data_IF_378263979192
#
_entry.id   IF_378263979192
#
_cell.length_a   1.000
_cell.length_b   1.000
_cell.length_c   1.000
_cell.angle_alpha   90.00
_cell.angle_beta   90.00
_cell.angle_gamma   90.00
#
_symmetry.space_group_name_H-M   'P 1'
#
loop_
_entity.id
_entity.type
_entity.pdbx_description
1 polymer ?
#
# COMPACT_ATOMS: atom_id res chain seq x y z
N UNK A 1 0.38 15.88 -2.83
CA UNK A 1 0.13 15.14 -1.75
C UNK A 1 0.49 14.04 -2.19
N UNK A 2 1.40 12.65 -1.42
CA UNK A 2 1.46 11.19 -1.32
C UNK A 2 0.98 10.51 -0.44
N UNK A 3 -0.08 9.45 -0.74
CA UNK A 3 -0.76 8.63 0.08
C UNK A 3 -0.62 7.06 -0.16
N UNK A 4 0.20 6.53 0.81
CA UNK A 4 0.64 5.29 1.01
C UNK A 4 -0.54 4.28 1.61
N UNK A 5 -0.73 3.23 0.89
CA UNK A 5 -1.55 2.10 0.75
C UNK A 5 -1.10 1.20 1.31
N UNK A 6 -1.44 0.18 2.21
CA UNK A 6 -1.10 -1.20 1.97
C UNK A 6 -2.02 -2.14 1.12
N UNK A 7 -0.96 -3.03 0.49
CA UNK A 7 -1.57 -4.07 -0.34
C UNK A 7 -3.19 -4.90 0.22
N UNK A 8 -3.86 -5.41 -0.56
CA UNK A 8 -4.80 -6.56 0.01
C UNK A 8 -3.85 -7.60 -0.19
N UNK A 9 -4.05 -8.66 0.52
CA UNK A 9 -3.92 -10.18 0.81
C UNK A 9 -4.67 -11.20 -0.70
N UNK A 10 -6.22 -10.52 -0.58
CA UNK A 10 -6.70 -11.13 -1.74
C UNK A 10 -6.80 -9.57 -3.02
N UNK A 11 -6.81 -10.53 -4.15
CA UNK A 11 -6.24 -9.42 -5.58
C UNK A 11 -6.91 -10.82 -6.63
N UNK A 12 -7.39 -9.42 -7.33
CA UNK A 12 -8.08 -10.40 -8.86
C UNK A 12 -7.55 -10.99 -9.42
N UNK A 13 -7.74 -11.72 -10.42
CA UNK A 13 -7.40 -12.62 -11.48
C UNK A 13 -6.36 -11.47 -12.13
N UNK A 14 -5.08 -12.36 -12.95
CA UNK A 14 -4.38 -11.53 -13.40
C UNK A 14 -4.89 -11.29 -14.61
N UNK A 15 -4.63 -10.22 -15.12
CA UNK A 15 -5.42 -9.36 -17.04
C UNK A 15 -5.01 -10.69 -18.15
N UNK A 16 -6.03 -10.42 -19.10
CA UNK A 16 -5.79 -11.24 -20.50
C UNK A 16 -4.99 -10.04 -21.45
N UNK A 17 -4.21 -9.03 -21.24
CA UNK A 17 -3.15 -8.41 -21.40
C UNK A 17 -2.31 -8.70 -21.44
N UNK A 18 -0.63 -8.38 -22.26
CA UNK A 18 0.67 -8.60 -22.34
C UNK A 18 1.00 -8.67 -20.94
N UNK A 19 2.24 -9.77 -20.70
CA UNK A 19 2.58 -9.98 -19.27
C UNK A 19 3.17 -8.18 -19.06
N UNK A 20 3.61 -8.37 -17.67
CA UNK A 20 4.37 -7.64 -16.97
C UNK A 20 5.87 -7.04 -18.09
N UNK A 21 6.42 -5.80 -18.36
CA UNK A 21 7.45 -5.55 -18.52
C UNK A 21 7.88 -4.29 -17.31
N UNK A 22 8.88 -5.33 -16.97
CA UNK A 22 9.28 -4.66 -15.56
C UNK A 22 10.01 -3.34 -15.39
N UNK A 23 10.32 -2.56 -16.47
CA UNK A 23 10.85 -1.49 -16.75
C UNK A 23 9.91 -0.60 -16.60
N UNK A 24 8.87 -0.96 -16.85
CA UNK A 24 7.45 -0.03 -16.92
C UNK A 24 6.94 0.22 -15.47
N UNK A 25 7.46 -0.26 -14.70
CA UNK A 25 6.86 -0.04 -13.41
C UNK A 25 7.53 1.45 -13.19
N UNK A 26 6.56 2.32 -12.64
CA UNK A 26 7.23 3.47 -11.63
C UNK A 26 7.98 3.38 -10.68
N UNK A 27 8.53 4.38 -10.29
CA UNK A 27 9.78 4.26 -9.26
C UNK A 27 11.13 3.43 -9.79
N UNK A 28 11.54 3.24 -10.94
CA UNK A 28 13.02 3.24 -11.93
C UNK A 28 13.92 2.34 -10.80
N UNK A 29 14.61 3.56 -9.89
CA UNK A 29 15.58 2.97 -8.47
C UNK A 29 14.96 1.94 -7.68
N UNK A 30 13.92 1.27 -7.80
CA UNK A 30 13.71 -0.26 -7.09
C UNK A 30 13.82 -1.38 -7.91
N UNK A 31 14.26 -1.46 -9.18
CA UNK A 31 14.09 -2.25 -10.09
C UNK A 31 14.72 -3.72 -9.95
N UNK A 32 16.64 -3.11 -9.65
CA UNK A 32 17.16 -4.42 -8.90
C UNK A 32 16.60 -4.85 -7.74
N UNK A 33 16.18 -4.26 -7.24
CA UNK A 33 15.87 -4.93 -5.54
C UNK A 33 14.19 -5.43 -6.10
N UNK A 34 13.73 -5.02 -7.18
CA UNK A 34 12.01 -5.88 -7.62
C UNK A 34 12.81 -7.36 -8.54
N UNK A 35 13.64 -7.22 -9.02
CA UNK A 35 14.36 -8.22 -9.81
C UNK A 35 14.58 -9.32 -8.92
N UNK A 36 15.74 -9.02 -8.11
CA UNK A 36 16.04 -10.12 -6.86
C UNK A 36 14.77 -11.05 -6.16
N UNK A 37 13.73 -10.02 -5.49
CA UNK A 37 12.34 -10.60 -5.24
C UNK A 37 11.59 -11.37 -6.16
N UNK A 38 11.44 -10.96 -7.43
CA UNK A 38 10.76 -11.56 -8.04
C UNK A 38 11.44 -12.88 -8.79
N UNK A 39 12.71 -12.94 -9.02
CA UNK A 39 13.46 -14.41 -9.44
C UNK A 39 13.53 -15.18 -8.55
N UNK A 40 13.50 -14.95 -6.99
CA UNK A 40 13.88 -15.54 -6.25
C UNK A 40 11.69 -16.67 -5.79
N UNK A 41 11.29 -15.79 -5.70
CA UNK A 41 9.62 -15.74 -5.45
C UNK A 41 9.29 -17.17 -6.43
N UNK A 42 9.74 -16.67 -7.96
CA UNK A 42 8.99 -17.87 -9.27
C UNK A 42 9.80 -18.85 -8.86
N UNK A 43 11.32 -19.02 -8.64
CA UNK A 43 12.31 -20.03 -8.79
C UNK A 43 11.69 -21.01 -7.12
N UNK A 44 11.49 -20.15 -6.13
CA UNK A 44 10.74 -21.11 -4.63
C UNK A 44 9.70 -21.80 -5.14
N UNK A 45 8.46 -20.67 -6.07
CA UNK A 45 6.98 -21.63 -6.09
C UNK A 45 7.35 -22.14 -7.63
N UNK A 46 8.18 -22.51 -8.15
CA UNK A 46 8.13 -23.57 -9.61
C UNK A 46 9.13 -24.57 -8.53
N UNK A 47 9.57 -24.45 -7.41
CA UNK A 47 9.87 -26.03 -6.75
C UNK A 47 9.17 -27.29 -5.48
N UNK A 48 9.35 -27.29 -4.85
CA UNK A 48 8.94 -27.71 -3.93
C UNK A 48 7.63 -27.19 -3.46
N UNK A 49 6.21 -27.68 -3.63
CA UNK A 49 4.62 -27.17 -2.92
C UNK A 49 4.77 -26.76 -1.92
N UNK A 50 5.31 -27.60 -0.89
CA UNK A 50 4.89 -27.10 0.22
C UNK A 50 5.91 -26.76 1.13
N UNK A 51 7.26 -26.75 0.45
CA UNK A 51 7.69 -25.60 0.85
C UNK A 51 7.78 -24.10 0.35
N UNK A 52 7.37 -23.84 -0.19
CA UNK A 52 6.80 -23.01 -1.06
C UNK A 52 5.87 -22.22 -0.03
N UNK A 53 4.69 -23.28 0.34
CA UNK A 53 3.26 -23.05 1.01
C UNK A 53 3.74 -22.29 2.27
N UNK A 54 5.09 -23.05 3.02
CA UNK A 54 5.30 -23.10 4.29
C UNK A 54 6.03 -21.48 4.51
N UNK A 55 7.17 -21.52 3.13
CA UNK A 55 7.95 -19.91 2.91
C UNK A 55 6.47 -18.84 2.96
N UNK A 56 5.72 -18.92 2.23
CA UNK A 56 4.47 -17.78 1.85
C UNK A 56 4.04 -17.90 3.46
N UNK A 57 3.53 -18.39 3.87
CA UNK A 57 2.68 -18.56 5.44
C UNK A 57 1.46 -19.13 5.14
N UNK A 58 1.50 -19.67 3.22
CA UNK A 58 -0.35 -20.24 3.50
C UNK A 58 -0.57 -21.07 3.93
N UNK A 59 -2.05 -21.15 4.39
CA UNK A 59 -2.46 -22.09 4.72
C UNK A 59 -3.05 -23.49 3.59
N UNK A 60 -3.22 -24.63 3.82
CA UNK A 60 -3.45 -25.66 2.93
C UNK A 60 -4.96 -24.91 1.84
N UNK A 61 -5.86 -24.55 2.50
CA UNK A 61 -6.64 -23.72 1.13
C UNK A 61 -6.47 -22.24 0.49
N UNK A 62 -5.37 -22.16 0.79
CA UNK A 62 -4.21 -21.27 -0.06
C UNK A 62 -3.38 -21.95 -1.44
N UNK A 63 -3.29 -23.25 -1.35
CA UNK A 63 -2.56 -23.82 -2.07
C UNK A 63 -2.20 -23.53 -3.25
N UNK A 64 -3.40 -23.46 -3.83
CA UNK A 64 -3.39 -22.51 -5.51
C UNK A 64 -2.90 -20.96 -5.68
N UNK A 65 -2.34 -20.46 -4.66
CA UNK A 65 -1.26 -18.78 -4.78
C UNK A 65 -0.20 -19.43 -4.93
N UNK A 66 -0.05 -20.93 -4.55
CA UNK A 66 1.83 -20.71 -4.92
C UNK A 66 1.65 -21.19 -6.80
N UNK A 67 0.78 -21.68 -7.36
CA UNK A 67 0.83 -21.53 -8.72
C UNK A 67 0.69 -20.44 -9.41
N UNK A 68 -0.31 -19.48 -8.63
CA UNK A 68 0.04 -18.13 -9.18
C UNK A 68 1.26 -17.71 -9.52
N UNK A 69 1.99 -17.91 -8.52
CA UNK A 69 3.39 -17.36 -8.29
C UNK A 69 4.17 -17.63 -9.93
N UNK A 70 4.08 -19.21 -10.27
CA UNK A 70 4.86 -20.11 -11.32
C UNK A 70 4.65 -18.92 -12.22
N UNK A 71 3.04 -18.69 -12.62
CA UNK A 71 2.99 -18.26 -13.84
C UNK A 71 3.03 -16.15 -14.30
N UNK A 72 3.94 -16.11 -13.14
CA UNK A 72 4.25 -14.39 -13.09
C UNK A 72 4.97 -13.88 -14.29
N UNK A 73 5.53 -14.56 -14.92
CA UNK A 73 6.49 -14.17 -16.31
C UNK A 73 5.74 -13.79 -17.40
N UNK A 74 4.41 -14.88 -17.72
CA UNK A 74 3.89 -15.21 -18.40
C UNK A 74 2.25 -14.31 -17.99
N UNK A 75 2.09 -14.76 -17.07
CA UNK A 75 0.40 -13.69 -16.33
C UNK A 75 0.59 -12.20 -17.13
N UNK A 76 -0.43 -12.24 -17.34
CA UNK A 76 -1.00 -11.29 -18.27
C UNK A 76 -1.27 -10.04 -16.99
N UNK A 77 -0.95 -8.80 -17.34
CA UNK A 77 -0.99 -7.70 -16.36
C UNK A 77 -2.13 -6.53 -16.41
N UNK A 78 -2.23 -6.07 -15.30
CA UNK A 78 -3.52 -5.04 -15.77
C UNK A 78 -3.15 -4.08 -14.19
N UNK A 79 -3.50 -2.55 -14.50
CA UNK A 79 -3.37 -1.73 -13.59
C UNK A 79 -3.07 -2.21 -11.71
N UNK A 80 -2.50 -2.19 -11.13
CA UNK A 80 -3.00 -2.05 -9.67
C UNK A 80 -3.82 -1.99 -9.04
N UNK A 81 -4.77 -1.30 -9.32
CA UNK A 81 -5.73 -0.21 -9.05
C UNK A 81 -6.47 -1.47 -9.17
N UNK A 82 -6.61 -2.26 -10.05
CA UNK A 82 -8.22 -3.36 -10.53
C UNK A 82 -7.25 -4.45 -9.93
N UNK A 83 -6.09 -4.76 -9.45
CA UNK A 83 -5.88 -6.45 -8.96
C UNK A 83 -6.12 -6.31 -7.58
N UNK A 84 -5.46 -5.22 -6.86
CA UNK A 84 -5.77 -4.97 -4.75
C UNK A 84 -7.83 -5.24 -4.85
N UNK A 85 -7.50 -5.97 -3.84
CA UNK A 85 -9.67 -6.11 -3.87
C UNK A 85 -9.33 -5.75 -2.25
N UNK A 86 -10.28 -6.20 -1.75
CA UNK A 86 -11.06 -6.22 -0.37
C UNK A 86 -11.42 -4.94 0.38
N UNK A 87 -11.62 -4.81 1.38
CA UNK A 87 -12.83 -3.81 2.40
C UNK A 87 -12.16 -2.28 1.87
N UNK A 88 -10.77 -2.11 2.05
CA UNK A 88 -10.00 -0.98 2.34
C UNK A 88 -10.00 -0.56 0.72
N UNK A 89 -9.95 -1.40 -0.49
CA UNK A 89 -10.00 -1.07 -1.61
C UNK A 89 -11.49 -0.85 -2.70
N UNK A 90 -12.30 -1.83 -1.77
CA UNK A 90 -14.06 -1.61 -2.21
C UNK A 90 -15.11 -0.42 -1.79
N UNK A 91 -14.15 0.29 -0.51
CA UNK A 91 -14.59 1.24 -0.22
C UNK A 91 -13.51 2.65 -0.66
N UNK A 92 -12.17 2.34 -1.15
CA UNK A 92 -12.16 3.45 -2.38
C UNK A 92 -12.69 3.60 -3.55
N UNK A 93 -13.46 2.18 -4.23
CA UNK A 93 -13.87 2.17 -5.27
C UNK A 93 -13.77 3.02 -6.50
N UNK A 94 -11.95 2.59 -6.72
CA UNK A 94 -11.12 3.62 -7.66
C UNK A 94 -12.12 3.25 -9.39
N UNK A 95 -12.69 2.60 -9.74
CA UNK A 95 -13.29 2.14 -11.05
C UNK A 95 -14.29 3.63 -10.92
N UNK A 96 -15.32 3.86 -9.91
CA UNK A 96 -16.51 5.14 -9.82
C UNK A 96 -15.78 6.11 -9.48
N UNK A 97 -14.77 6.54 -9.39
CA UNK A 97 -14.54 8.13 -9.59
C UNK A 97 -14.18 8.58 -10.66
N UNK A 98 -14.53 9.92 -10.69
CA UNK A 98 -15.12 10.87 -11.74
C UNK A 98 -12.94 11.10 -12.30
N UNK A 99 -13.05 11.66 -13.77
CA UNK A 99 -11.96 11.84 -14.61
C UNK A 99 -10.71 12.45 -14.26
N UNK A 100 -11.52 13.55 -12.91
CA UNK A 100 -10.36 14.36 -12.29
C UNK A 100 -9.72 13.61 -10.92
N UNK A 101 -10.86 12.90 -10.37
CA UNK A 101 -10.13 12.12 -8.89
C UNK A 101 -9.16 10.81 -9.59
N UNK A 102 -9.83 10.33 -10.49
CA UNK A 102 -8.84 9.48 -11.36
C UNK A 102 -7.23 9.67 -11.85
N UNK A 103 -7.30 10.78 -12.16
CA UNK A 103 -6.10 11.61 -12.44
C UNK A 103 -5.48 11.95 -11.24
N UNK A 104 -6.20 12.77 -9.92
CA UNK A 104 -5.49 12.97 -8.61
C UNK A 104 -4.55 11.25 -8.57
N UNK A 105 -5.96 10.33 -8.23
CA UNK A 105 -5.39 9.06 -7.62
C UNK A 105 -3.99 8.45 -8.41
N UNK A 106 -4.11 9.07 -9.91
CA UNK A 106 -2.80 8.08 -10.39
C UNK A 106 -1.43 8.87 -10.17
N UNK A 107 -1.53 10.09 -9.54
CA UNK A 107 -0.48 10.87 -8.91
C UNK A 107 -0.21 10.57 -7.68
N UNK A 108 -0.98 10.40 -7.16
CA UNK A 108 -1.15 10.60 -5.49
C UNK A 108 -1.04 9.25 -4.76
N UNK A 109 -1.63 8.19 -5.10
CA UNK A 109 -1.83 6.54 -4.69
C UNK A 109 -0.39 5.68 -5.04
N UNK A 110 0.06 5.17 -4.01
CA UNK A 110 1.32 4.30 -3.76
C UNK A 110 0.72 3.07 -2.97
N UNK A 111 0.95 2.10 -3.31
CA UNK A 111 0.49 0.90 -2.62
C UNK A 111 2.06 -0.13 -2.79
N UNK A 112 1.99 -0.25 -1.52
CA UNK A 112 3.28 -0.96 -1.06
C UNK A 112 2.93 -2.58 -1.45
N UNK A 113 3.80 -3.46 -1.15
CA UNK A 113 3.96 -4.44 -1.87
C UNK A 113 5.07 -5.38 -1.21
N UNK A 114 4.72 -6.71 -1.04
CA UNK A 114 6.40 -7.39 -0.76
C UNK A 114 7.06 -7.90 -1.94
N UNK A 115 6.44 -8.07 -2.84
CA UNK A 115 7.11 -8.64 -4.02
C UNK A 115 7.48 -7.37 -4.89
N UNK A 116 6.71 -5.94 -5.32
CA UNK A 116 6.75 -4.63 -5.89
C UNK A 116 7.45 -3.90 -5.36
N UNK A 117 7.85 -3.80 -3.74
CA UNK A 117 8.39 -3.06 -3.22
C UNK A 117 7.26 -1.75 -2.70
N UNK A 118 7.07 -1.17 -3.91
CA UNK A 118 5.62 -0.16 -4.01
C UNK A 118 5.94 0.31 -5.54
N UNK A 119 4.34 0.44 -5.94
CA UNK A 119 3.85 0.85 -7.33
C UNK A 119 2.91 1.80 -7.40
N UNK A 120 2.51 2.09 -8.32
CA UNK A 120 1.62 3.27 -8.32
C UNK A 120 0.23 2.48 -9.02
N UNK A 121 -1.37 2.63 -8.57
CA UNK A 121 -2.51 2.04 -9.05
C UNK A 121 -2.86 1.99 -9.98
N UNK A 122 -1.98 2.76 -11.29
CA UNK A 122 -1.80 2.53 -12.76
C UNK A 122 -0.48 1.79 -13.24
N UNK A 123 0.53 1.07 -12.64
CA UNK A 123 1.25 -0.03 -12.59
C UNK A 123 0.67 -0.99 -13.44
N UNK A 124 1.22 -1.73 -14.21
CA UNK A 124 0.15 -2.60 -14.97
C UNK A 124 1.22 -4.09 -14.26
N UNK A 125 0.69 -4.78 -13.02
CA UNK A 125 0.92 -5.95 -12.61
C UNK A 125 0.23 -7.40 -12.60
N UNK A 126 0.92 -8.35 -12.55
CA UNK A 126 -0.04 -9.76 -12.72
C UNK A 126 -0.17 -9.84 -11.19
N UNK A 127 -1.43 -10.75 -10.96
CA UNK A 127 -1.82 -10.95 -9.50
C UNK A 127 -0.63 -11.80 -8.91
N UNK A 128 -0.65 -12.16 -7.65
CA UNK A 128 0.48 -12.55 -7.01
C UNK A 128 -0.12 -13.41 -5.33
N UNK A 129 0.72 -13.50 -5.20
CA UNK A 129 0.75 -13.83 -3.27
C UNK A 129 2.36 -13.68 -2.97
N UNK A 130 2.07 -12.66 -2.00
CA UNK A 130 3.63 -12.22 -1.49
C UNK A 130 3.33 -11.38 -0.56
N UNK A 131 2.94 -11.41 0.80
CA UNK A 131 3.29 -10.53 1.88
C UNK A 131 4.78 -9.90 2.00
N UNK A 132 4.18 -8.88 3.18
CA UNK A 132 6.07 -7.87 3.56
C UNK A 132 6.81 -8.99 4.27
N UNK A 133 5.75 -9.78 5.24
CA UNK A 133 6.50 -10.03 6.26
C UNK A 133 7.11 -12.01 6.13
N UNK A 134 7.08 -11.69 4.52
CA UNK A 134 7.67 -13.51 3.91
C UNK A 134 9.12 -13.62 4.34
N UNK A 135 9.79 -14.08 4.31
CA UNK A 135 11.27 -14.45 4.52
C UNK A 135 11.84 -15.56 3.79
N UNK A 136 12.18 -14.44 2.61
CA UNK A 136 12.45 -15.42 1.45
C UNK A 136 14.00 -16.33 1.49
N UNK A 137 14.39 -17.54 0.98
CA UNK A 137 15.51 -18.40 1.25
C UNK A 137 16.96 -17.51 1.31
N UNK A 138 17.49 -16.81 -0.03
CA UNK A 138 18.26 -16.61 -0.46
C UNK A 138 18.39 -14.79 -0.32
N UNK A 139 17.15 -14.27 -0.20
CA UNK A 139 16.96 -12.85 0.46
C UNK A 139 17.00 -12.03 1.93
N UNK A 140 16.16 -13.75 2.50
CA UNK A 140 15.96 -13.26 3.86
C UNK A 140 14.49 -12.39 4.22
N UNK A 141 14.50 -11.45 5.16
CA UNK A 141 13.56 -11.10 4.97
C UNK A 141 12.68 -9.62 4.62
N UNK A 142 11.78 -9.91 3.59
CA UNK A 142 11.28 -8.53 2.63
C UNK A 142 11.55 -7.63 3.46
N UNK A 143 10.63 -7.12 4.29
CA UNK A 143 10.55 -5.84 5.33
C UNK A 143 12.47 -5.47 5.48
N UNK A 144 13.26 -6.41 5.37
CA UNK A 144 14.61 -5.98 5.91
C UNK A 144 15.31 -5.75 4.17
N UNK A 145 15.18 -6.72 2.89
CA UNK A 145 15.12 -5.95 1.96
C UNK A 145 15.19 -5.01 1.51
N UNK A 146 13.62 -4.16 1.25
CA UNK A 146 13.07 -3.20 1.03
C UNK A 146 13.47 -1.96 1.42
N UNK A 147 14.19 -2.05 2.84
CA UNK A 147 14.11 -0.88 3.76
C UNK A 147 15.21 0.21 2.95
N UNK A 148 16.30 -0.38 2.12
CA UNK A 148 17.92 0.53 1.99
C UNK A 148 16.93 0.85 0.41
N UNK A 149 16.36 0.38 -0.36
CA UNK A 149 15.93 0.93 -1.74
C UNK A 149 14.90 1.74 -1.45
N UNK A 150 13.70 1.76 -0.99
CA UNK A 150 12.53 2.29 -0.30
C UNK A 150 13.25 3.96 0.36
N UNK A 151 14.17 3.98 0.65
CA UNK A 151 15.16 4.98 1.60
C UNK A 151 15.44 5.55 0.65
N UNK A 152 16.20 4.91 -0.28
CA UNK A 152 16.78 5.65 -1.36
C UNK A 152 15.96 6.23 -2.60
N UNK A 153 14.80 5.92 -2.44
CA UNK A 153 13.68 6.19 -4.19
C UNK A 153 12.41 7.30 -3.32
N UNK A 154 12.27 6.93 -2.07
CA UNK A 154 10.51 7.51 -1.69
C UNK A 154 10.64 8.54 -1.10
N UNK A 155 11.91 9.77 -0.70
CA UNK A 155 11.85 10.57 -0.31
C UNK A 155 11.85 11.86 -1.90
N UNK A 156 12.15 10.80 -2.70
CA UNK A 156 12.07 12.50 -4.04
C UNK A 156 10.55 12.03 -4.66
N UNK A 157 10.07 10.59 -4.27
CA UNK A 157 8.33 10.43 -4.61
C UNK A 157 7.47 11.00 -3.96
N UNK A 158 8.13 11.41 -2.85
CA UNK A 158 7.10 12.45 -1.67
C UNK A 158 7.01 13.67 -2.03
N UNK A 159 8.24 13.93 -2.57
CA UNK A 159 8.42 15.31 -3.11
C UNK A 159 8.48 16.44 -2.08
N UNK A 160 8.04 17.80 -2.42
CA UNK A 160 7.85 18.51 -0.64
C UNK A 160 6.30 18.29 -0.21
N UNK A 161 4.83 17.81 -0.76
CA UNK A 161 3.75 17.83 -0.20
C UNK A 161 3.89 17.16 0.92
N UNK A 162 1.95 16.95 1.29
CA UNK A 162 1.96 16.21 2.35
C UNK A 162 2.35 14.09 2.43
N UNK A 163 3.09 13.55 2.79
CA UNK A 163 2.65 12.26 2.95
C UNK A 163 1.76 11.43 3.77
N UNK A 164 0.48 11.46 3.50
CA UNK A 164 -0.61 10.62 4.32
C UNK A 164 -0.19 9.09 3.93
N UNK A 165 -0.32 8.38 5.28
CA UNK A 165 0.49 7.02 5.48
C UNK A 165 -0.85 6.03 6.71
N UNK A 166 -1.28 5.74 5.35
CA UNK A 166 -2.46 4.61 5.59
C UNK A 166 -2.14 3.39 5.73
N UNK A 167 -0.58 2.67 5.62
CA UNK A 167 -0.03 1.46 5.72
C UNK A 167 -0.42 0.46 7.08
N UNK A 168 -0.59 -0.70 7.01
CA UNK A 168 -0.02 -1.72 8.33
C UNK A 168 1.34 -1.43 8.55
N UNK A 169 1.29 -1.94 10.01
CA UNK A 169 2.96 -1.79 10.46
C UNK A 169 3.67 -2.55 9.98
N UNK A 170 3.65 -3.48 9.42
CA UNK A 170 4.54 -4.69 8.46
C UNK A 170 4.72 -3.78 7.31
N UNK A 171 3.97 -3.12 6.66
CA UNK A 171 4.25 -2.36 5.70
C UNK A 171 4.84 -1.22 5.77
N UNK A 172 4.87 -0.10 7.29
CA UNK A 172 5.21 0.77 7.52
C UNK A 172 6.76 0.60 7.73
N UNK A 173 6.88 -0.95 8.51
CA UNK A 173 8.70 -0.91 8.76
C UNK A 173 9.60 -1.01 7.93
N UNK A 174 8.88 -1.29 6.08
CA UNK A 174 10.01 -1.54 5.02
C UNK A 174 10.21 -0.17 4.98
N UNK A 175 9.66 0.94 5.00
CA UNK A 175 9.86 2.08 4.96
C UNK A 175 9.28 3.31 6.01
N UNK A 176 10.86 4.04 6.86
CA UNK A 176 9.75 4.89 7.93
C UNK A 176 10.44 6.19 7.48
N UNK A 177 9.30 7.19 6.99
CA UNK A 177 10.09 8.67 6.68
C UNK A 177 10.64 9.39 7.96
N UNK A 178 11.67 10.22 7.44
CA UNK A 178 13.11 10.61 8.22
C UNK A 178 13.24 12.07 7.80
N UNK A 179 13.68 13.30 8.78
CA UNK A 179 14.02 14.58 8.43
C UNK A 179 12.97 14.96 8.18
N UNK A 180 12.67 15.69 7.36
CA UNK A 180 11.77 16.97 6.85
C UNK A 180 10.67 16.16 6.27
N UNK A 181 10.54 14.76 5.36
CA UNK A 181 9.35 14.04 5.40
C UNK A 181 8.77 13.54 6.31
N UNK A 182 9.71 13.16 7.56
CA UNK A 182 8.49 12.64 8.72
C UNK A 182 7.84 13.86 8.98
N UNK A 183 8.27 15.56 8.95
CA UNK A 183 7.63 16.43 9.51
C UNK A 183 6.45 16.72 9.10
N UNK A 184 6.28 16.40 7.60
CA UNK A 184 4.91 16.47 7.02
C UNK A 184 4.31 15.10 6.35
N UNK A 185 4.54 14.14 7.32
CA UNK A 185 4.01 12.46 7.32
C UNK A 185 2.91 12.81 8.33
N UNK A 186 1.83 12.68 7.67
CA UNK A 186 0.29 11.92 8.59
C UNK A 186 0.11 10.74 8.77
N UNK A 187 0.46 9.85 9.39
CA UNK A 187 0.13 8.34 10.12
C UNK A 187 -1.94 8.56 10.88
N UNK A 188 -2.40 7.80 10.31
CA UNK A 188 -4.16 7.29 10.78
C UNK A 188 -4.14 6.23 10.97
N UNK A 189 -5.00 6.22 12.89
CA UNK A 189 -5.60 4.84 12.76
C UNK A 189 -7.23 5.47 12.81
N UNK A 190 -7.68 4.53 13.04
CA UNK A 190 -9.26 4.56 13.23
C UNK A 190 -9.83 3.77 14.00
N UNK A 191 -10.35 4.59 15.21
CA UNK A 191 -10.82 4.48 16.27
C UNK A 191 -12.34 4.05 16.30
N UNK A 192 -12.70 2.89 17.20
CA UNK A 192 -14.58 3.21 17.75
C UNK A 192 -14.04 4.00 18.97
N UNK A 193 -14.71 5.54 18.84
CA UNK A 193 -14.90 6.33 19.68
C UNK A 193 -15.31 6.29 21.17
N UNK A 194 -16.32 5.14 21.17
CA UNK A 194 -16.91 4.52 22.50
C UNK A 194 -15.77 3.87 23.56
N UNK A 195 -14.73 3.07 22.65
CA UNK A 195 -13.70 2.45 23.37
C UNK A 195 -12.40 2.53 23.38
N UNK A 196 -12.38 3.50 22.32
CA UNK A 196 -11.11 4.04 22.10
C UNK A 196 -9.82 2.87 21.38
N UNK A 197 -10.65 2.00 21.20
CA UNK A 197 -9.86 0.50 20.25
C UNK A 197 -10.08 0.46 18.65
N UNK A 198 -8.84 0.29 18.19
CA UNK A 198 -8.74 0.09 16.40
C UNK A 198 -9.90 -1.31 16.58
N UNK A 199 -10.46 -1.27 15.46
CA UNK A 199 -11.25 -2.34 14.95
C UNK A 199 -11.03 -2.13 13.15
N UNK A 200 -10.76 -3.90 13.58
CA UNK A 200 -9.94 -4.10 11.84
C UNK A 200 -10.60 -3.87 10.80
N UNK A 201 -11.50 -4.55 10.95
CA UNK A 201 -12.35 -4.49 9.26
C UNK A 201 -12.66 -3.09 9.03
N UNK A 202 -13.61 -2.16 10.14
CA UNK A 202 -13.40 -0.84 9.70
C UNK A 202 -12.46 0.24 10.06
N UNK A 203 -11.35 0.05 10.00
CA UNK A 203 -9.95 0.75 10.17
C UNK A 203 -9.29 0.71 8.22
N UNK A 204 -10.06 -0.65 7.82
CA UNK A 204 -9.76 -0.77 6.64
C UNK A 204 -10.79 0.18 5.60
N UNK A 205 -12.03 -0.41 5.67
CA UNK A 205 -12.95 0.11 4.79
C UNK A 205 -12.90 2.18 5.19
N UNK A 206 -13.01 2.80 6.38
CA UNK A 206 -12.84 4.18 6.99
C UNK A 206 -11.04 4.62 6.18
N UNK A 207 -10.07 4.04 6.37
CA UNK A 207 -8.97 4.59 5.47
C UNK A 207 -9.48 4.12 3.82
N UNK A 208 -10.00 3.91 3.10
CA UNK A 208 -10.75 3.76 2.07
C UNK A 208 -11.50 4.56 1.53
N UNK A 209 -12.67 5.23 2.26
CA UNK A 209 -13.26 6.01 1.95
C UNK A 209 -12.47 7.74 2.41
N UNK A 210 -11.84 7.45 3.59
CA UNK A 210 -10.79 8.85 3.64
C UNK A 210 -9.97 9.08 1.93
N UNK A 211 -9.55 7.96 1.78
CA UNK A 211 -8.87 8.45 0.33
C UNK A 211 -10.08 8.78 -1.07
N UNK A 212 -11.17 7.61 -1.44
CA UNK A 212 -11.82 8.17 -1.69
C UNK A 212 -12.36 10.02 -1.39
N UNK A 213 -12.74 10.18 -0.36
CA UNK A 213 -13.42 11.43 -0.56
C UNK A 213 -12.58 12.65 -0.77
N UNK A 214 -10.63 12.49 -0.58
CA UNK A 214 -9.94 13.23 -0.71
C UNK A 214 -9.69 13.33 -2.03
N UNK A 215 -10.00 11.81 -3.04
CA UNK A 215 -9.91 12.14 -4.05
C UNK A 215 -10.89 12.39 -5.08
N UNK A 216 -11.89 13.19 -4.56
CA UNK A 216 -13.34 13.44 -5.06
C UNK A 216 -13.53 14.92 -5.10
N UNK A 217 -13.09 15.47 -3.41
CA UNK A 217 -12.80 16.59 -3.18
C UNK A 217 -12.14 17.63 -4.17
N UNK A 218 -10.99 16.83 -4.56
CA UNK A 218 -9.75 17.89 -4.64
C UNK A 218 -8.85 18.64 -4.02
N UNK A 219 -9.19 18.59 -2.82
CA UNK A 219 -8.37 18.98 -1.38
C UNK A 219 -6.95 18.57 -1.79
N UNK A 220 -6.25 19.16 -1.48
CA UNK A 220 -4.86 19.48 -1.82
C UNK A 220 -4.10 19.63 -0.35
N UNK A 221 -4.17 19.15 0.30
CA UNK A 221 -3.74 19.88 1.73
C UNK A 221 -2.40 19.38 1.84
N UNK A 222 -1.39 20.28 2.24
CA UNK A 222 0.36 20.51 2.28
C UNK A 222 0.74 19.95 3.24
N UNK A 223 0.44 20.00 4.15
CA UNK A 223 0.87 19.52 5.67
C UNK A 223 -0.25 18.67 6.50
N UNK A 224 -0.45 18.60 7.55
CA UNK A 224 -0.43 17.60 8.18
C UNK A 224 -2.33 18.47 9.05
N UNK A 225 -1.66 19.45 9.22
CA UNK A 225 -2.35 20.63 9.74
C UNK A 225 -3.22 20.51 8.85
N UNK A 226 -3.24 20.98 7.84
CA UNK A 226 -4.49 21.04 6.84
C UNK A 226 -4.77 19.91 6.79
N UNK A 227 -4.16 18.97 6.58
CA UNK A 227 -4.95 17.73 6.49
C UNK A 227 -6.23 17.47 7.36
N UNK A 228 -6.40 17.78 8.73
CA UNK A 228 -6.63 17.66 9.82
C UNK A 228 -8.68 18.61 9.31
N UNK A 229 -7.94 19.58 8.96
CA UNK A 229 -9.22 20.08 8.34
C UNK A 229 -9.67 19.99 7.18
N UNK A 230 -8.82 19.46 5.94
CA UNK A 230 -9.62 18.51 4.90
C UNK A 230 -10.81 17.26 5.49
N UNK A 231 -9.95 16.80 6.23
CA UNK A 231 -10.68 15.59 6.84
C UNK A 231 -11.96 16.36 7.76
N UNK A 232 -11.91 17.24 8.46
CA UNK A 232 -13.13 17.78 9.40
C UNK A 232 -14.16 18.74 8.07
N UNK A 233 -13.62 19.03 7.15
CA UNK A 233 -14.88 19.87 6.25
C UNK A 233 -15.45 18.60 5.63
N UNK A 234 -14.85 17.15 5.47
CA UNK A 234 -15.78 15.83 4.94
C UNK A 234 -16.35 15.12 5.78
N UNK A 235 -16.95 16.15 7.32
CA UNK A 235 -17.42 15.17 8.10
C UNK A 235 -16.48 13.94 8.98
N UNK A 236 -15.57 14.00 9.26
CA UNK A 236 -14.85 13.19 10.14
C UNK A 236 -14.51 14.14 11.19
N UNK A 237 -14.72 13.12 12.26
CA UNK A 237 -14.14 13.54 13.62
C UNK A 237 -12.79 12.82 13.99
N UNK A 238 -11.70 14.09 13.57
CA UNK A 238 -10.13 14.17 13.85
C UNK A 238 -9.91 14.37 15.28
N UNK A 239 -9.35 13.42 15.52
CA UNK A 239 -8.27 14.00 16.88
C UNK A 239 -6.35 13.80 16.54
N UNK A 240 -6.14 15.08 16.19
CA UNK A 240 -4.61 15.01 15.69
C UNK A 240 -3.76 15.63 17.10
N UNK A 241 -2.51 14.85 17.61
CA UNK A 241 -1.91 15.34 18.31
C UNK A 241 -0.36 15.42 17.45
N UNK A 242 -0.09 16.47 17.37
CA UNK A 242 1.09 16.94 16.77
C UNK A 242 2.28 16.56 17.65
N UNK A 243 3.38 16.04 17.25
CA UNK A 243 4.59 15.89 17.40
C UNK A 243 5.63 16.08 18.58
N UNK A 244 5.87 15.40 19.63
CA UNK A 244 6.70 16.27 20.93
C UNK A 244 8.33 16.83 20.06
N UNK A 245 8.19 16.98 18.61
CA UNK A 245 9.80 17.12 18.48
C UNK A 245 9.71 17.41 16.96
N UNK A 246 10.83 18.10 16.01
CA UNK A 246 10.67 18.44 14.58
C UNK A 246 11.05 16.95 14.28
N UNK A 247 10.92 17.09 12.74
CA UNK A 247 11.14 15.93 12.04
C UNK A 247 10.42 14.39 12.39
N UNK A 248 9.31 14.53 13.27
CA UNK A 248 8.41 13.30 13.96
C UNK A 248 6.97 13.52 12.69
N UNK A 249 6.48 12.29 12.33
CA UNK A 249 5.11 11.99 11.89
C UNK A 249 4.06 12.26 13.12
N UNK A 250 3.40 12.87 12.10
CA UNK A 250 1.80 13.30 13.14
C UNK A 250 1.30 11.96 13.30
N UNK A 251 0.49 11.78 14.62
CA UNK A 251 -0.43 10.62 14.32
C UNK A 251 -1.84 11.11 14.44
N UNK A 252 -2.95 10.96 13.58
CA UNK A 252 -4.34 11.28 13.37
C UNK A 252 -5.33 9.77 13.75
N UNK A 253 -5.74 10.35 15.06
CA UNK A 253 -6.96 9.42 15.15
C UNK A 253 -8.15 10.00 14.93
N UNK A 254 -9.01 9.05 13.76
CA UNK A 254 -10.07 9.25 12.97
C UNK A 254 -11.04 8.68 14.09
N UNK A 255 -12.35 8.66 14.50
CA UNK A 255 -13.10 8.72 15.40
C UNK A 255 -14.26 7.73 14.50
N UNK A 256 -15.08 6.52 14.77
CA UNK A 256 -16.20 6.43 14.23
C UNK A 256 -16.73 6.16 15.71
N UNK A 257 -18.25 6.08 15.21
CA UNK A 257 -19.54 5.67 16.39
C UNK A 257 -20.46 4.55 16.47
N UNK A 258 -19.86 3.95 15.06
CA UNK A 258 -21.14 2.56 14.40
C UNK A 258 -20.06 1.77 13.69
N UNK A 259 -20.14 0.25 14.54
CA UNK A 259 -19.57 -1.02 13.90
C UNK A 259 -20.67 -1.64 13.26
N UNK A 260 -20.54 -1.32 12.32
CA UNK A 260 -21.76 -2.16 11.26
C UNK A 260 -20.87 -2.91 10.11
#
# INVERSE_FOLDING_TARGET
>A
MLVLLPPSEGKAPSGRGAPLKPESLSLPGLAEARQAVFEELVELCAGDEEKAREVLGLSEGLRGEVAKNTELRTAGARPAGEIYTGVLYDALDLASLDTAAKRRAARSLLVFSGLWGAVRVTDRIPSYRCSMGVKLPGLGALGAHWRAPMAAVLPEAAGSGLVLDLRSSAYAAAWKPKGEVAGRTASVRVLHAPTRKVVSHFNKATKGRIVRNLMQSGSAPSGPAELVEALRDLGYVVEAAAPAGAGRAWMLDVLVDEIH
#
